data_IF_219884884386
#
_entry.id   IF_219884884386
#
_cell.length_a   1.000
_cell.length_b   1.000
_cell.length_c   1.000
_cell.angle_alpha   90.00
_cell.angle_beta   90.00
_cell.angle_gamma   90.00
#
_symmetry.space_group_name_H-M   'P 1'
#
loop_
_entity.id
_entity.type
_entity.pdbx_description
1 polymer ?
#
# COMPACT_ATOMS: atom_id res chain seq x y z
N UNK A 1 13.28 28.19 8.60
CA UNK A 1 11.95 28.13 8.64
C UNK A 1 11.91 26.15 9.19
N UNK A 2 10.89 25.73 10.15
CA UNK A 2 10.96 24.21 10.34
C UNK A 2 10.49 23.62 8.93
N UNK A 3 11.01 22.41 8.88
CA UNK A 3 10.31 21.58 7.23
C UNK A 3 9.06 21.24 8.02
N UNK A 4 8.70 21.34 6.88
CA UNK A 4 6.81 20.93 6.89
C UNK A 4 7.17 19.18 6.52
N UNK A 5 6.78 18.54 7.40
CA UNK A 5 6.65 17.15 7.77
C UNK A 5 5.59 16.65 7.04
N UNK A 6 4.89 15.35 6.29
CA UNK A 6 3.87 14.84 6.11
C UNK A 6 3.83 13.33 5.90
N UNK A 7 3.16 12.15 6.49
CA UNK A 7 3.43 11.15 6.52
C UNK A 7 2.40 10.68 5.58
N UNK A 8 2.63 9.43 4.77
CA UNK A 8 2.56 8.67 3.69
C UNK A 8 2.46 7.53 4.05
N UNK A 9 0.77 6.65 3.70
CA UNK A 9 0.65 5.72 4.65
C UNK A 9 0.29 4.74 2.98
N UNK A 10 1.22 3.71 2.65
CA UNK A 10 0.66 2.68 1.47
C UNK A 10 -0.02 1.49 2.61
N UNK A 11 -1.23 1.10 1.71
CA UNK A 11 -2.04 -0.32 2.57
C UNK A 11 -2.35 -0.60 0.61
N UNK A 12 -1.89 -2.11 0.70
CA UNK A 12 -2.01 -2.99 -0.49
C UNK A 12 -2.75 -4.45 0.54
N UNK A 13 -4.29 -4.69 -0.22
CA UNK A 13 -5.16 -5.75 0.06
C UNK A 13 -4.77 -7.03 -1.20
N UNK A 14 -4.35 -8.26 -0.03
CA UNK A 14 -4.89 -9.55 -1.07
C UNK A 14 -5.86 -9.98 -2.01
N UNK A 15 -5.73 -10.53 -3.02
CA UNK A 15 -7.37 -10.94 -3.98
C UNK A 15 -8.68 -11.46 -3.27
N UNK A 16 -8.75 -11.01 -2.14
CA UNK A 16 -10.05 -11.12 -1.23
C UNK A 16 -10.83 -10.05 -1.51
N UNK A 17 -10.11 -8.60 -1.20
CA UNK A 17 -10.42 -7.20 -1.31
C UNK A 17 -10.77 -6.90 -2.70
N UNK A 18 -11.56 -6.63 -3.70
CA UNK A 18 -11.66 -5.94 -4.50
C UNK A 18 -11.29 -4.49 -4.51
N UNK A 19 -11.03 -3.77 -5.86
CA UNK A 19 -11.08 -2.59 -6.00
C UNK A 19 -12.54 -1.89 -6.01
N UNK A 20 -13.62 -2.80 -6.15
CA UNK A 20 -15.01 -2.31 -6.41
C UNK A 20 -15.34 -1.47 -4.48
N UNK A 21 -15.00 -3.09 -3.77
CA UNK A 21 -15.42 -2.69 -2.29
C UNK A 21 -14.49 -1.87 -1.78
N UNK A 22 -12.86 -1.64 -2.37
CA UNK A 22 -12.45 0.03 -1.70
C UNK A 22 -13.31 1.35 -1.98
N UNK A 23 -13.72 1.01 -3.57
CA UNK A 23 -14.49 2.21 -3.95
C UNK A 23 -15.52 2.62 -3.52
N UNK A 24 -16.14 1.59 -3.29
CA UNK A 24 -17.26 1.74 -2.26
C UNK A 24 -17.28 2.22 -0.70
N UNK A 25 -16.53 1.68 -0.54
CA UNK A 25 -16.20 2.01 1.14
C UNK A 25 -15.84 3.82 0.90
N UNK A 26 -14.67 4.05 0.11
CA UNK A 26 -14.57 5.64 0.04
C UNK A 26 -16.21 6.58 -1.03
N UNK A 27 -17.05 6.08 -0.55
CA UNK A 27 -17.96 6.09 -1.94
C UNK A 27 -18.36 8.17 -1.32
N UNK A 28 -18.41 8.07 -0.46
CA UNK A 28 -18.32 9.85 0.46
C UNK A 28 -17.43 10.79 -0.54
N UNK A 29 -15.97 9.94 -0.98
CA UNK A 29 -15.18 10.71 -1.33
C UNK A 29 -15.49 10.53 -2.85
N UNK A 30 -15.59 12.10 -3.57
CA UNK A 30 -15.32 12.62 -5.11
C UNK A 30 -13.47 12.23 -5.79
N UNK A 31 -13.90 11.17 -6.12
CA UNK A 31 -12.66 11.00 -7.16
C UNK A 31 -12.08 11.57 -8.59
N UNK A 32 -11.31 11.70 -8.80
CA UNK A 32 -10.56 12.05 -9.98
C UNK A 32 -9.91 10.95 -10.58
N UNK A 33 -9.91 10.42 -11.58
CA UNK A 33 -9.26 9.51 -11.92
C UNK A 33 -8.08 10.41 -12.92
N UNK A 34 -6.86 9.94 -12.75
CA UNK A 34 -5.59 10.79 -13.14
C UNK A 34 -5.11 9.82 -14.24
N UNK A 35 -4.49 7.97 -14.11
CA UNK A 35 -4.15 7.01 -14.95
C UNK A 35 -5.19 6.31 -15.45
N UNK A 36 -5.23 5.14 -16.45
CA UNK A 36 -6.15 4.24 -16.58
C UNK A 36 -6.47 3.47 -14.94
N UNK A 37 -5.30 3.76 -14.28
CA UNK A 37 -5.46 2.38 -12.94
C UNK A 37 -4.98 3.24 -11.37
N UNK A 38 -5.35 4.63 -11.55
CA UNK A 38 -4.87 5.23 -10.64
C UNK A 38 -6.02 6.26 -10.05
N UNK A 39 -6.74 6.90 -9.05
CA UNK A 39 -7.92 7.78 -8.66
C UNK A 39 -7.34 8.52 -7.61
N UNK A 40 -7.48 9.62 -7.61
CA UNK A 40 -7.15 10.51 -6.47
C UNK A 40 -8.39 11.37 -6.04
N UNK A 41 -8.31 10.95 -4.78
CA UNK A 41 -9.84 12.10 -4.04
C UNK A 41 -8.78 13.08 -3.20
N UNK A 42 -9.25 14.41 -3.21
CA UNK A 42 -8.58 15.22 -2.17
C UNK A 42 -9.59 15.85 -1.64
N UNK A 43 -9.22 15.55 -0.53
CA UNK A 43 -9.91 15.82 0.98
C UNK A 43 -9.28 17.38 1.42
N UNK A 44 -8.24 18.22 1.10
CA UNK A 44 -7.91 19.36 1.52
C UNK A 44 -6.57 19.29 0.43
N UNK A 45 -6.03 20.36 0.77
CA UNK A 45 -4.71 20.93 -0.28
C UNK A 45 -3.40 20.10 -0.01
N UNK A 46 -3.26 19.33 1.10
CA UNK A 46 -2.30 18.78 1.85
C UNK A 46 -2.85 16.84 1.92
N UNK A 47 -4.43 16.97 2.15
CA UNK A 47 -4.60 15.69 2.66
C UNK A 47 -4.99 14.76 1.35
N UNK A 48 -4.32 13.84 0.94
CA UNK A 48 -4.57 12.98 -0.66
C UNK A 48 -4.95 11.64 -0.08
N UNK A 49 -5.95 11.09 -0.40
CA UNK A 49 -6.05 9.69 -0.81
C UNK A 49 -6.01 9.19 -2.29
N UNK A 50 -5.32 8.20 -2.50
CA UNK A 50 -4.70 7.31 -3.97
C UNK A 50 -5.43 6.30 -4.24
N UNK A 51 -6.27 5.55 -4.31
CA UNK A 51 -6.60 4.41 -5.09
C UNK A 51 -6.46 3.88 -6.31
N UNK A 52 -6.04 2.73 -6.02
CA UNK A 52 -5.24 2.43 -7.08
C UNK A 52 -6.59 0.80 -7.64
N UNK A 53 -6.19 0.21 -8.86
CA UNK A 53 -6.96 -0.49 -9.56
C UNK A 53 -6.41 -2.05 -9.13
N UNK A 54 -5.17 -1.85 -8.60
CA UNK A 54 -4.44 -3.03 -8.09
C UNK A 54 -4.59 -3.60 -6.56
N UNK A 55 -5.68 -2.82 -5.79
CA UNK A 55 -5.79 -3.04 -4.41
C UNK A 55 -4.96 -2.23 -3.64
N UNK A 56 -4.49 -1.00 -4.41
CA UNK A 56 -3.66 -0.59 -2.97
C UNK A 56 -4.16 1.17 -2.71
N UNK A 57 -3.86 1.32 -1.54
CA UNK A 57 -4.58 2.75 -1.11
C UNK A 57 -3.38 3.72 -0.21
N UNK A 58 -3.21 4.70 -1.14
CA UNK A 58 -1.95 5.59 0.03
C UNK A 58 -2.99 6.62 0.20
N UNK A 59 -2.60 6.96 1.96
CA UNK A 59 -2.92 8.23 2.07
C UNK A 59 -1.55 8.92 2.23
N UNK A 60 -2.17 10.44 2.35
CA UNK A 60 -0.91 11.46 2.72
C UNK A 60 -1.28 12.61 2.94
N UNK A 61 -0.27 13.19 4.48
CA UNK A 61 -0.76 13.89 5.24
C UNK A 61 -1.82 14.08 5.88
N UNK A 62 -1.91 12.33 6.08
CA UNK A 62 -2.78 12.11 7.59
C UNK A 62 -2.01 12.52 8.92
N UNK A 63 -2.90 12.96 10.05
CA UNK A 63 -2.04 12.26 11.27
C UNK A 63 -1.93 10.45 11.50
N UNK A 64 -0.70 10.52 11.81
CA UNK A 64 -0.53 9.04 12.51
C UNK A 64 -1.61 8.24 13.23
N UNK A 65 -2.22 9.17 13.97
CA UNK A 65 -4.01 8.88 14.74
C UNK A 65 -5.09 8.66 13.31
N UNK A 66 -5.14 9.54 12.52
CA UNK A 66 -6.06 9.32 11.33
C UNK A 66 -6.07 8.26 10.78
N UNK A 67 -4.29 8.11 10.25
CA UNK A 67 -4.08 6.77 9.56
C UNK A 67 -4.41 5.31 10.27
N UNK A 68 -4.13 5.17 11.61
CA UNK A 68 -4.59 4.12 11.98
C UNK A 68 -5.85 3.60 11.88
N UNK A 69 -6.56 4.79 12.66
CA UNK A 69 -8.49 4.91 12.47
C UNK A 69 -8.76 4.38 10.61
N UNK A 70 -8.00 4.94 10.13
CA UNK A 70 -8.57 4.21 8.45
C UNK A 70 -8.62 3.19 7.74
N UNK A 71 -6.84 2.65 8.75
CA UNK A 71 -6.91 1.52 8.37
C UNK A 71 -7.71 0.07 9.23
N UNK A 72 -7.62 0.93 10.37
CA UNK A 72 -8.49 -0.30 11.60
C UNK A 72 -10.16 -0.52 11.07
N UNK A 73 -10.84 0.78 10.01
CA UNK A 73 -11.94 0.53 10.11
C UNK A 73 -12.36 -0.02 8.18
N UNK A 74 -11.34 0.07 7.28
CA UNK A 74 -11.07 -0.73 6.29
C UNK A 74 -10.40 -1.96 6.55
N UNK A 75 -9.84 -2.44 7.52
CA UNK A 75 -9.62 -4.15 8.34
C UNK A 75 -10.99 -4.79 8.95
N UNK A 76 -11.64 -3.31 9.30
CA UNK A 76 -13.22 -3.97 10.09
C UNK A 76 -13.94 -4.29 9.12
N UNK A 77 -14.22 -3.26 7.58
CA UNK A 77 -15.61 -3.00 7.26
C UNK A 77 -15.21 -4.22 5.54
N UNK A 78 -13.88 -4.76 5.33
CA UNK A 78 -13.37 -5.20 3.98
C UNK A 78 -12.68 -6.03 4.09
N UNK A 79 -12.06 -6.55 5.22
CA UNK A 79 -10.43 -7.21 5.39
C UNK A 79 -11.57 -8.69 6.28
N UNK A 80 -11.80 -9.64 5.34
CA UNK A 80 -12.07 -11.23 6.23
C UNK A 80 -10.99 -11.39 6.91
N UNK A 81 -10.97 -12.13 7.45
CA UNK A 81 -9.83 -12.86 8.97
C UNK A 81 -9.05 -13.43 7.69
N UNK A 82 -9.02 -14.00 6.67
CA UNK A 82 -7.70 -14.56 5.66
C UNK A 82 -6.85 -13.44 5.18
N UNK A 83 -7.28 -12.28 4.66
CA UNK A 83 -6.72 -11.54 4.07
C UNK A 83 -5.64 -11.18 4.48
N UNK A 84 -4.75 -11.29 3.27
CA UNK A 84 -3.78 -10.27 3.47
C UNK A 84 -2.99 -9.09 3.30
N UNK A 85 -2.42 -8.15 4.60
CA UNK A 85 -2.55 -6.68 4.35
C UNK A 85 -0.95 -6.58 4.65
N UNK A 86 -0.41 -5.59 3.45
CA UNK A 86 0.89 -5.12 3.59
C UNK A 86 0.85 -3.42 3.47
N UNK A 87 1.75 -3.21 4.47
CA UNK A 87 1.66 -1.78 4.75
C UNK A 87 3.21 -1.01 4.79
N UNK A 88 3.15 0.14 4.42
CA UNK A 88 4.21 0.65 3.77
C UNK A 88 4.57 2.15 4.32
N UNK A 89 5.13 2.73 5.28
CA UNK A 89 5.63 4.08 5.43
C UNK A 89 6.29 4.72 5.29
N UNK A 90 6.48 6.50 4.87
CA UNK A 90 7.19 6.74 4.24
C UNK A 90 7.17 7.95 4.73
N UNK A 91 7.95 9.20 4.71
CA UNK A 91 7.70 10.31 4.74
C UNK A 91 8.25 11.57 3.73
N UNK A 92 6.98 12.47 3.93
CA UNK A 92 7.46 14.31 2.43
C UNK A 92 7.99 14.96 3.52
N UNK A 93 9.14 15.44 3.23
CA UNK A 93 9.48 16.66 3.73
C UNK A 93 9.80 17.83 3.04
N UNK A 94 9.11 18.85 3.18
CA UNK A 94 8.76 20.00 2.49
C UNK A 94 10.23 21.15 3.21
N UNK A 95 11.35 21.19 2.51
CA UNK A 95 12.30 22.23 3.35
C UNK A 95 13.37 23.40 2.01
N UNK A 96 13.05 24.44 2.61
CA UNK A 96 14.03 25.35 0.99
C UNK A 96 15.44 24.06 0.63
N UNK A 97 16.04 24.43 -0.40
CA UNK A 97 17.08 23.70 -0.52
C UNK A 97 16.85 22.13 -1.52
N UNK A 98 17.73 21.46 -1.64
CA UNK A 98 18.05 20.89 -2.44
C UNK A 98 17.31 19.43 -2.15
N UNK A 99 16.59 18.74 -2.75
CA UNK A 99 16.22 17.23 -3.41
C UNK A 99 16.44 16.08 -3.06
N UNK A 100 16.46 15.60 -2.04
CA UNK A 100 17.05 14.19 -1.55
C UNK A 100 15.81 13.31 -1.40
N UNK A 101 16.23 11.62 -2.03
CA UNK A 101 16.13 10.49 -1.68
C UNK A 101 16.53 10.10 -0.70
N UNK A 102 16.05 9.65 0.61
CA UNK A 102 16.21 8.47 1.76
C UNK A 102 15.10 7.18 1.65
N UNK A 103 15.73 6.01 2.23
CA UNK A 103 15.05 5.34 2.30
C UNK A 103 13.85 4.59 2.25
N UNK A 104 13.32 6.06 3.79
CA UNK A 104 11.88 5.89 4.20
C UNK A 104 11.08 7.37 3.81
N UNK A 105 12.12 8.41 3.14
CA UNK A 105 11.52 9.35 3.11
C UNK A 105 12.30 10.45 1.94
N UNK A 106 11.69 11.38 1.38
CA UNK A 106 11.59 12.44 0.30
C UNK A 106 11.60 13.60 0.65
N UNK A 107 12.66 14.75 0.21
CA UNK A 107 12.60 15.85 0.53
C UNK A 107 12.81 16.57 -0.84
N UNK A 108 11.94 17.53 -0.83
CA UNK A 108 11.69 18.48 -1.66
C UNK A 108 11.88 20.47 -1.59
N UNK A 109 11.97 21.21 -2.68
CA UNK A 109 11.96 22.63 -2.36
C UNK A 109 10.76 22.81 -1.83
N UNK A 110 9.54 22.09 -2.95
CA UNK A 110 8.39 22.86 -2.78
C UNK A 110 7.21 21.70 -3.03
N UNK A 111 5.80 21.77 -2.42
CA UNK A 111 5.01 20.92 -3.23
C UNK A 111 4.76 20.63 -4.50
N UNK A 112 4.90 19.71 -5.07
CA UNK A 112 5.06 19.59 -6.49
C UNK A 112 3.87 18.18 -6.66
N UNK A 113 2.74 18.70 -6.98
CA UNK A 113 1.46 17.47 -7.24
C UNK A 113 1.80 16.48 -8.07
N UNK A 114 2.60 16.73 -8.96
CA UNK A 114 3.47 15.69 -9.79
C UNK A 114 4.78 14.62 -9.18
N UNK A 115 5.41 15.22 -8.18
CA UNK A 115 6.33 14.32 -7.29
C UNK A 115 5.31 13.48 -6.57
N UNK A 116 4.40 14.29 -5.90
CA UNK A 116 3.65 13.46 -4.85
C UNK A 116 2.73 12.45 -5.57
N UNK A 117 2.18 12.62 -6.84
CA UNK A 117 1.62 11.59 -7.88
C UNK A 117 3.01 10.27 -8.35
N UNK A 118 3.57 10.51 -8.73
CA UNK A 118 4.78 9.64 -8.79
C UNK A 118 4.94 9.31 -7.38
N UNK A 119 5.15 9.55 -6.34
CA UNK A 119 5.78 8.97 -5.03
C UNK A 119 4.13 7.79 -4.58
N UNK A 120 2.87 8.28 -4.95
CA UNK A 120 2.27 7.27 -4.43
C UNK A 120 1.90 6.32 -5.09
N UNK A 121 1.99 5.67 -6.72
CA UNK A 121 2.56 5.43 -7.25
C UNK A 121 3.51 4.44 -7.00
N UNK A 122 4.78 4.58 -6.61
CA UNK A 122 5.96 3.58 -6.62
C UNK A 122 5.61 3.17 -5.25
N UNK A 123 4.93 3.98 -3.95
CA UNK A 123 4.70 3.03 -2.55
C UNK A 123 3.36 2.32 -2.76
N UNK A 124 2.28 2.63 -3.29
CA UNK A 124 1.62 1.56 -3.72
C UNK A 124 2.05 0.53 -4.67
N UNK A 125 2.84 0.35 -5.57
CA UNK A 125 3.19 -0.84 -6.67
C UNK A 125 4.00 -1.66 -5.62
N UNK A 126 5.37 -0.56 -4.95
CA UNK A 126 6.19 -1.28 -3.39
C UNK A 126 5.27 -2.21 -2.59
N UNK A 127 4.35 -1.62 -2.03
CA UNK A 127 3.33 -2.60 -1.22
C UNK A 127 2.70 -3.83 -1.93
N UNK A 128 1.90 -3.31 -2.91
CA UNK A 128 1.47 -4.60 -3.17
C UNK A 128 2.37 -5.56 -4.05
N UNK A 129 3.22 -5.33 -4.77
CA UNK A 129 4.76 -6.23 -4.74
C UNK A 129 4.67 -7.45 -4.07
N UNK A 130 5.17 -6.78 -2.33
CA UNK A 130 5.21 -7.77 -1.32
C UNK A 130 4.63 -8.73 -0.94
N UNK A 131 2.80 -8.13 -1.01
CA UNK A 131 2.14 -9.37 -1.26
C UNK A 131 2.48 -10.35 -2.40
N UNK A 132 2.61 -10.37 -3.81
CA UNK A 132 2.88 -10.86 -4.82
C UNK A 132 4.26 -12.32 -4.26
N UNK A 133 5.24 -10.97 -3.44
CA UNK A 133 6.56 -11.84 -2.50
C UNK A 133 6.14 -12.82 -1.52
N UNK A 134 5.04 -12.55 -0.79
CA UNK A 134 5.02 -13.43 0.33
C UNK A 134 3.89 -14.58 -0.39
N UNK A 135 3.14 -14.76 -1.66
CA UNK A 135 2.50 -15.26 -1.68
C UNK A 135 3.43 -16.13 -2.37
N UNK A 136 4.15 -16.15 -3.53
CA UNK A 136 5.51 -17.03 -3.85
C UNK A 136 6.06 -17.64 -2.88
N UNK A 137 6.70 -16.96 -1.93
CA UNK A 137 7.64 -17.84 -0.88
C UNK A 137 6.29 -18.77 -0.08
N UNK A 138 5.17 -18.62 -0.17
CA UNK A 138 4.32 -19.59 0.44
C UNK A 138 4.22 -20.83 -0.45
N UNK A 139 4.12 -20.51 -1.58
CA UNK A 139 4.15 -21.73 -2.81
C UNK A 139 5.11 -22.78 -2.53
N UNK A 140 6.15 -22.07 -3.14
CA UNK A 140 7.68 -22.70 -2.68
C UNK A 140 7.92 -23.63 -1.22
N UNK A 141 7.82 -22.40 -0.26
CA UNK A 141 7.64 -23.60 0.96
C UNK A 141 6.36 -24.93 1.22
N UNK A 142 5.55 -24.50 0.62
CA UNK A 142 4.35 -25.82 0.17
C UNK A 142 5.47 -27.05 -0.69
N UNK A 143 5.33 -26.28 -1.29
CA UNK A 143 6.10 -27.27 -2.66
C UNK A 143 7.56 -28.15 -2.24
N UNK A 144 8.43 -27.35 -0.87
CA UNK A 144 9.48 -28.00 0.04
C UNK A 144 8.77 -28.72 0.28
N UNK A 145 7.78 -28.66 1.20
CA UNK A 145 7.25 -29.83 2.41
C UNK A 145 6.55 -31.03 1.49
N UNK A 146 6.23 -30.98 0.27
CA UNK A 146 5.43 -32.33 -0.35
C UNK A 146 6.21 -32.88 -0.88
N UNK A 147 7.43 -31.97 -1.17
CA UNK A 147 8.72 -33.14 -1.73
C UNK A 147 9.51 -33.62 -0.44
N UNK A 148 9.61 -32.99 0.47
CA UNK A 148 10.04 -33.86 1.60
C UNK A 148 8.99 -34.98 1.95
N UNK A 149 7.91 -34.95 1.80
CA UNK A 149 7.22 -36.03 2.65
C UNK A 149 7.14 -36.87 1.37
N UNK A 150 7.17 -36.72 0.25
CA UNK A 150 7.21 -37.90 -0.66
C UNK A 150 8.43 -38.82 -0.30
N UNK A 151 9.37 -38.15 -0.10
CA UNK A 151 10.91 -38.78 0.03
C UNK A 151 10.96 -39.46 1.26
N UNK A 152 9.79 -39.42 2.26
CA UNK A 152 9.56 -40.35 3.55
C UNK A 152 8.62 -41.39 3.04
N UNK A 153 8.38 -41.77 2.25
CA UNK A 153 7.52 -43.15 2.03
C UNK A 153 8.74 -44.39 2.09
N UNK A 154 8.55 -45.17 3.08
CA UNK A 154 9.25 -46.11 2.68
C UNK A 154 8.77 -47.41 2.00
N UNK A 155 10.01 -47.60 1.20
CA UNK A 155 9.71 -48.94 -0.06
C UNK A 155 9.41 -49.76 0.73
N UNK A 156 7.71 -50.00 0.71
CA UNK A 156 7.43 -51.53 1.18
C UNK A 156 7.81 -52.41 0.06
N UNK A 157 9.10 -53.13 0.96
CA UNK A 157 8.93 -54.50 -0.61
C UNK A 157 8.51 -55.45 0.41
N UNK A 158 7.37 -56.49 -0.50
CA UNK A 158 7.21 -57.84 0.21
C UNK A 158 8.19 -58.56 0.63
#
# INVERSE_FOLDING_TARGET
>A
MLPNIYSCKAIAFSDEVTFQSLRDYFSSLSFQQLESSCFLARLDERKLVYLFKFRAVVFIGFSQEEEKQEVAKIRAELVESSCIVEEDEFSIRVEEGSSAVSFNSLSFSEWDGQLIDVLAQVLARSCALSIVENEVNDVISGSESMASKMTKTPAFWP
#
